data_IF_117241458995
#
_entry.id   IF_117241458995
#
_cell.length_a   1.000
_cell.length_b   1.000
_cell.length_c   1.000
_cell.angle_alpha   90.00
_cell.angle_beta   90.00
_cell.angle_gamma   90.00
#
_symmetry.space_group_name_H-M   'P 1'
#
loop_
_entity.id
_entity.type
_entity.pdbx_description
1 polymer ?
#
# COMPACT_ATOMS: atom_id res chain seq x y z
N UNK A 1 -43.88 -57.68 -20.08
CA UNK A 1 -45.21 -57.99 -19.06
C UNK A 1 -45.41 -57.23 -18.34
N UNK A 2 -46.30 -56.89 -19.07
CA UNK A 2 -47.58 -56.87 -19.15
C UNK A 2 -48.62 -55.97 -18.17
N UNK A 3 -49.72 -55.26 -18.08
CA UNK A 3 -50.53 -55.03 -18.94
C UNK A 3 -51.58 -54.03 -18.64
N UNK A 4 -51.89 -53.04 -19.07
CA UNK A 4 -53.27 -52.77 -19.51
C UNK A 4 -54.41 -52.70 -18.46
N UNK A 5 -55.19 -51.03 -19.51
CA UNK A 5 -56.52 -51.57 -19.41
C UNK A 5 -57.42 -51.29 -18.52
N UNK A 6 -58.35 -50.55 -18.82
CA UNK A 6 -59.64 -49.60 -19.58
C UNK A 6 -60.22 -48.31 -19.28
N UNK A 7 -60.29 -47.31 -20.20
CA UNK A 7 -61.64 -46.97 -21.04
C UNK A 7 -62.94 -47.33 -20.66
N UNK A 8 -63.92 -45.91 -20.82
CA UNK A 8 -65.11 -45.91 -21.54
C UNK A 8 -65.85 -45.01 -20.87
N UNK A 9 -66.38 -44.05 -21.58
CA UNK A 9 -67.20 -43.57 -22.20
C UNK A 9 -68.54 -43.95 -22.18
N UNK A 10 -69.63 -42.57 -22.26
CA UNK A 10 -70.52 -41.97 -22.94
C UNK A 10 -71.82 -41.19 -22.16
N UNK A 11 -71.57 -40.12 -23.12
CA UNK A 11 -72.93 -39.43 -23.59
C UNK A 11 -74.53 -40.28 -23.42
N UNK A 12 -75.24 -38.45 -23.28
CA UNK A 12 -76.28 -38.79 -24.02
C UNK A 12 -76.93 -37.09 -23.28
N UNK A 13 -77.32 -36.13 -24.32
CA UNK A 13 -78.14 -34.99 -24.65
C UNK A 13 -79.59 -35.59 -24.81
N UNK A 14 -80.58 -35.49 -25.02
CA UNK A 14 -80.75 -33.82 -25.09
C UNK A 14 -82.77 -33.87 -24.67
N UNK A 15 -83.05 -32.29 -24.20
CA UNK A 15 -84.41 -32.36 -23.99
C UNK A 15 -85.37 -31.44 -23.97
N UNK A 16 -85.25 -29.85 -25.00
CA UNK A 16 -86.25 -28.66 -24.87
C UNK A 16 -87.30 -29.05 -23.98
N UNK A 17 -87.55 -27.72 -23.55
CA UNK A 17 -89.31 -26.73 -24.05
C UNK A 17 -89.21 -25.68 -22.95
N UNK A 18 -89.28 -24.38 -23.41
CA UNK A 18 -90.10 -23.36 -23.66
C UNK A 18 -90.81 -22.97 -22.09
N UNK A 19 -90.33 -21.31 -22.11
CA UNK A 19 -92.17 -20.34 -21.57
C UNK A 19 -92.41 -20.41 -20.24
N UNK A 20 -91.66 -19.46 -19.39
CA UNK A 20 -92.54 -18.05 -19.57
C UNK A 20 -92.45 -16.84 -18.69
N UNK A 21 -92.26 -16.09 -18.75
CA UNK A 21 -91.75 -14.53 -17.93
C UNK A 21 -92.79 -14.46 -17.20
N UNK A 22 -92.07 -14.06 -15.74
CA UNK A 22 -92.68 -13.05 -14.85
C UNK A 22 -91.69 -11.96 -14.44
N UNK A 23 -91.92 -10.88 -14.54
CA UNK A 23 -91.28 -9.82 -13.89
C UNK A 23 -91.65 -9.72 -12.22
N UNK A 24 -90.31 -10.47 -11.52
CA UNK A 24 -90.41 -10.00 -9.66
C UNK A 24 -88.87 -8.67 -9.77
N UNK A 25 -89.31 -7.36 -8.95
CA UNK A 25 -89.00 -6.85 -8.61
C UNK A 25 -87.32 -6.85 -7.71
N UNK A 26 -86.90 -5.88 -8.28
CA UNK A 26 -85.39 -5.51 -7.07
C UNK A 26 -85.69 -5.53 -5.83
N UNK A 27 -85.32 -6.57 -4.85
CA UNK A 27 -84.71 -6.16 -3.43
C UNK A 27 -83.28 -5.49 -3.18
N UNK A 28 -83.05 -4.54 -3.21
CA UNK A 28 -82.15 -3.80 -3.02
C UNK A 28 -81.81 -4.53 -1.80
N UNK A 29 -80.36 -5.07 -1.54
CA UNK A 29 -79.83 -5.53 -0.34
C UNK A 29 -78.67 -4.74 -0.25
N UNK A 30 -78.90 -3.37 0.93
CA UNK A 30 -77.89 -2.61 1.52
C UNK A 30 -76.69 -3.65 2.09
N UNK A 31 -75.85 -3.66 1.42
CA UNK A 31 -74.54 -4.05 1.39
C UNK A 31 -73.70 -3.16 2.66
N UNK A 32 -74.11 -3.71 3.99
CA UNK A 32 -72.82 -2.59 4.91
C UNK A 32 -71.50 -2.85 4.71
N UNK A 33 -71.21 -1.07 4.59
CA UNK A 33 -69.89 -1.16 4.27
C UNK A 33 -68.91 -1.16 4.69
N UNK A 34 -68.80 -1.44 5.86
CA UNK A 34 -68.27 -1.51 6.99
C UNK A 34 -67.34 -2.62 7.87
N UNK A 35 -67.51 -3.54 7.22
CA UNK A 35 -66.34 -4.70 7.23
C UNK A 35 -65.29 -4.75 6.51
N UNK A 36 -65.35 -4.45 5.09
CA UNK A 36 -64.03 -4.55 4.41
C UNK A 36 -62.82 -4.26 5.11
N UNK A 37 -63.09 -2.65 5.48
CA UNK A 37 -61.87 -1.98 6.27
C UNK A 37 -60.70 -2.40 7.36
N UNK A 38 -61.96 -2.85 7.98
CA UNK A 38 -60.85 -4.08 9.38
C UNK A 38 -60.40 -4.89 8.99
N UNK A 39 -60.78 -6.24 8.04
CA UNK A 39 -60.17 -7.18 7.36
C UNK A 39 -58.45 -6.84 6.33
N UNK A 40 -58.87 -5.75 5.41
CA UNK A 40 -58.03 -5.12 4.86
C UNK A 40 -56.78 -4.67 5.78
N UNK A 41 -56.88 -4.02 6.53
CA UNK A 41 -55.70 -3.68 7.59
C UNK A 41 -55.10 -4.77 8.25
N UNK A 42 -55.97 -5.76 8.82
CA UNK A 42 -55.02 -7.14 9.59
C UNK A 42 -54.17 -7.82 8.63
N UNK A 43 -55.03 -7.56 7.28
CA UNK A 43 -54.05 -8.93 6.51
C UNK A 43 -52.54 -7.78 6.21
N UNK A 44 -53.21 -6.79 5.91
CA UNK A 44 -52.12 -5.37 5.50
C UNK A 44 -50.86 -5.28 7.09
N UNK A 45 -51.51 -5.55 7.95
CA UNK A 45 -50.23 -5.81 8.93
C UNK A 45 -49.53 -7.12 9.13
N UNK A 46 -50.40 -8.36 9.11
CA UNK A 46 -50.11 -9.14 8.71
C UNK A 46 -48.71 -9.02 7.78
N UNK A 47 -48.60 -8.80 6.58
CA UNK A 47 -47.91 -8.72 5.55
C UNK A 47 -46.80 -7.70 5.95
N UNK A 48 -46.75 -6.75 6.43
CA UNK A 48 -46.20 -5.48 6.76
C UNK A 48 -45.07 -6.68 8.14
N UNK A 49 -45.86 -7.65 9.31
CA UNK A 49 -45.34 -7.88 10.07
C UNK A 49 -44.32 -9.24 9.84
N UNK A 50 -44.61 -9.45 8.46
CA UNK A 50 -44.14 -10.71 7.88
C UNK A 50 -42.91 -10.55 7.17
N UNK A 51 -43.00 -9.28 6.52
CA UNK A 51 -41.66 -8.41 5.52
C UNK A 51 -40.48 -7.92 6.69
N UNK A 52 -41.45 -7.20 7.97
CA UNK A 52 -40.14 -7.32 9.22
C UNK A 52 -39.22 -8.57 9.51
N UNK A 53 -40.03 -9.72 9.79
CA UNK A 53 -39.65 -10.65 10.50
C UNK A 53 -38.43 -11.44 9.12
N UNK A 54 -39.43 -11.06 7.79
CA UNK A 54 -38.23 -11.81 6.76
C UNK A 54 -36.97 -11.07 6.88
N UNK A 55 -36.51 -9.85 6.82
CA UNK A 55 -35.92 -8.76 7.04
C UNK A 55 -35.32 -8.66 7.88
N UNK A 56 -35.58 -9.13 8.81
CA UNK A 56 -34.93 -8.97 10.60
C UNK A 56 -33.82 -10.43 10.08
N UNK A 57 -34.68 -11.49 9.82
CA UNK A 57 -34.07 -12.98 9.80
C UNK A 57 -32.97 -13.16 8.25
N UNK A 58 -32.92 -12.35 7.10
CA UNK A 58 -32.39 -12.13 6.11
C UNK A 58 -30.98 -11.44 6.93
N UNK A 59 -30.99 -10.43 7.41
CA UNK A 59 -29.92 -9.57 7.67
C UNK A 59 -29.19 -9.92 9.00
N UNK A 60 -29.86 -10.74 9.87
CA UNK A 60 -28.89 -12.19 10.74
C UNK A 60 -28.14 -13.11 9.29
N UNK A 61 -28.62 -13.46 8.97
CA UNK A 61 -28.39 -14.92 8.06
C UNK A 61 -27.32 -14.16 7.04
N UNK A 62 -27.52 -12.83 6.70
CA UNK A 62 -26.39 -12.04 5.67
C UNK A 62 -25.08 -12.07 6.44
N UNK A 63 -25.29 -11.23 7.85
CA UNK A 63 -24.30 -11.47 8.73
C UNK A 63 -23.57 -12.42 9.21
N UNK A 64 -24.47 -13.44 9.45
CA UNK A 64 -23.39 -14.64 9.92
C UNK A 64 -22.59 -15.35 8.73
N UNK A 65 -23.42 -15.26 7.65
CA UNK A 65 -22.44 -15.65 6.31
C UNK A 65 -21.53 -14.65 5.56
N UNK A 66 -21.78 -13.06 6.19
CA UNK A 66 -20.58 -12.40 5.34
C UNK A 66 -19.17 -13.05 5.73
N UNK A 67 -18.24 -13.19 6.92
CA UNK A 67 -17.11 -14.11 7.44
C UNK A 67 -17.02 -14.88 6.44
N UNK A 68 -17.70 -16.03 6.31
CA UNK A 68 -17.51 -16.55 5.36
C UNK A 68 -17.76 -16.88 3.56
N UNK A 69 -18.31 -15.72 3.18
CA UNK A 69 -18.81 -15.25 1.97
C UNK A 69 -17.21 -14.22 1.75
N UNK A 70 -16.50 -13.63 2.50
CA UNK A 70 -15.44 -13.10 2.91
C UNK A 70 -14.42 -13.92 2.45
N UNK A 71 -14.47 -15.13 3.23
CA UNK A 71 -13.11 -15.94 3.08
C UNK A 71 -13.07 -16.95 1.43
N UNK A 72 -14.12 -16.79 1.24
CA UNK A 72 -14.65 -17.71 -0.23
C UNK A 72 -14.31 -16.74 -1.46
N UNK A 73 -14.78 -15.62 -1.82
CA UNK A 73 -14.73 -14.66 -2.60
C UNK A 73 -14.17 -13.28 -1.91
N UNK A 74 -13.28 -13.33 -1.70
CA UNK A 74 -12.37 -12.01 -1.77
C UNK A 74 -12.93 -11.04 -2.83
N UNK A 75 -13.69 -9.91 -2.21
CA UNK A 75 -13.50 -8.72 -3.45
C UNK A 75 -12.21 -8.46 -4.04
N UNK A 76 -12.42 -7.30 -5.14
CA UNK A 76 -10.97 -7.39 -5.94
C UNK A 76 -10.83 -6.46 -5.22
N UNK A 77 -8.95 -6.50 -4.39
CA UNK A 77 -8.43 -5.57 -3.78
C UNK A 77 -8.46 -4.45 -4.93
N UNK A 78 -8.42 -3.21 -3.92
CA UNK A 78 -7.89 -1.63 -4.20
C UNK A 78 -6.75 -1.75 -5.31
N UNK A 79 -6.16 -1.33 -6.11
CA UNK A 79 -5.21 -0.81 -6.73
C UNK A 79 -4.38 0.44 -5.97
N UNK A 80 -3.07 0.26 -5.42
CA UNK A 80 -2.36 1.13 -4.87
C UNK A 80 -2.11 2.20 -5.95
N UNK A 81 -2.08 3.58 -5.77
CA UNK A 81 -1.70 4.67 -6.42
C UNK A 81 -0.40 5.28 -5.83
N UNK A 82 0.33 5.38 -5.90
CA UNK A 82 1.39 6.29 -5.38
C UNK A 82 1.44 7.94 -6.34
N UNK A 83 0.95 9.04 -5.44
CA UNK A 83 0.97 10.15 -6.64
C UNK A 83 2.57 10.38 -7.28
N UNK A 84 3.09 10.72 -8.40
CA UNK A 84 3.78 11.23 -8.96
C UNK A 84 4.20 12.69 -8.34
N UNK A 85 5.33 12.94 -8.21
CA UNK A 85 6.11 14.31 -7.83
C UNK A 85 5.81 15.09 -8.92
N UNK A 86 4.81 16.28 -8.24
CA UNK A 86 5.30 17.47 -9.16
C UNK A 86 6.20 18.32 -9.23
N UNK A 87 6.89 18.44 -10.21
CA UNK A 87 7.87 19.55 -9.96
C UNK A 87 7.69 21.00 -9.47
N UNK A 88 7.72 21.13 -8.42
CA UNK A 88 7.69 22.98 -7.74
C UNK A 88 8.28 23.65 -8.84
N UNK A 89 7.79 24.44 -9.64
CA UNK A 89 8.29 25.35 -9.95
C UNK A 89 9.13 26.18 -9.05
N UNK A 90 10.38 26.54 -8.76
CA UNK A 90 10.59 27.48 -7.96
C UNK A 90 9.96 28.75 -7.77
N UNK A 91 9.08 28.94 -7.25
CA UNK A 91 8.76 30.39 -6.68
C UNK A 91 9.40 31.04 -6.09
N UNK A 92 10.57 32.31 -7.08
CA UNK A 92 11.31 33.28 -6.59
C UNK A 92 10.09 33.95 -5.46
N UNK A 93 10.39 33.20 -4.23
CA UNK A 93 9.97 34.50 -2.83
C UNK A 93 10.76 35.67 -2.67
N UNK A 94 10.21 36.82 -3.36
CA UNK A 94 10.62 38.17 -3.14
C UNK A 94 10.27 38.28 -1.78
N UNK A 95 11.21 38.13 -0.86
CA UNK A 95 11.46 39.19 0.38
C UNK A 95 10.57 40.14 0.08
N UNK A 96 9.34 40.25 0.63
CA UNK A 96 8.86 41.26 1.12
C UNK A 96 9.23 42.04 2.79
N UNK A 97 10.05 42.89 2.75
CA UNK A 97 10.34 43.28 3.47
C UNK A 97 9.35 44.25 4.26
N UNK A 98 8.82 43.46 5.46
CA UNK A 98 7.93 43.97 6.78
C UNK A 98 8.52 44.26 8.08
N UNK A 99 8.98 45.48 8.50
CA UNK A 99 8.63 46.33 9.39
C UNK A 99 9.11 45.11 10.66
N UNK A 100 10.71 46.07 11.00
CA UNK A 100 11.20 45.61 12.31
C UNK A 100 10.26 45.76 13.21
N UNK A 101 9.84 45.22 14.34
CA UNK A 101 9.49 44.75 15.99
C UNK A 101 10.65 43.75 16.42
N UNK A 102 11.79 43.65 16.41
CA UNK A 102 13.09 43.07 16.90
C UNK A 102 12.45 43.14 18.47
N UNK A 103 11.83 41.67 19.20
CA UNK A 103 11.87 41.44 20.28
C UNK A 103 12.96 40.04 20.32
N UNK A 104 14.00 40.67 20.39
CA UNK A 104 14.80 39.28 20.73
C UNK A 104 14.70 38.54 21.66
N UNK A 105 14.00 37.65 20.78
CA UNK A 105 13.84 36.52 21.61
C UNK A 105 15.21 35.77 22.30
N UNK A 106 15.79 36.56 23.22
CA UNK A 106 16.84 35.32 23.85
C UNK A 106 15.99 34.09 23.93
N UNK A 107 16.55 32.67 22.68
CA UNK A 107 16.53 32.05 22.80
C UNK A 107 16.81 30.86 24.07
N UNK A 108 15.94 30.78 25.10
CA UNK A 108 16.46 29.93 26.35
C UNK A 108 16.21 28.50 26.14
N UNK A 109 16.66 27.50 26.98
CA UNK A 109 16.55 26.11 27.27
C UNK A 109 14.88 25.56 27.30
N UNK A 110 14.42 27.09 27.70
CA UNK A 110 12.57 26.35 27.30
C UNK A 110 12.40 26.23 25.44
N UNK A 111 12.69 27.15 25.33
CA UNK A 111 12.66 27.04 23.64
C UNK A 111 13.58 25.70 22.88
N UNK A 112 14.62 25.70 23.37
CA UNK A 112 15.22 23.99 22.83
C UNK A 112 13.74 22.86 23.49
N UNK A 113 13.52 22.39 24.85
CA UNK A 113 12.88 21.82 25.49
C UNK A 113 10.97 21.88 24.42
N UNK A 114 10.53 23.13 23.83
CA UNK A 114 9.61 23.50 23.13
C UNK A 114 9.78 22.70 21.30
N UNK A 115 10.93 22.91 21.25
CA UNK A 115 11.84 22.71 19.80
C UNK A 115 11.68 20.72 20.05
N UNK A 116 12.33 20.01 20.79
CA UNK A 116 12.40 18.81 21.24
C UNK A 116 11.36 18.16 21.38
N UNK A 117 10.14 18.92 22.12
CA UNK A 117 9.04 17.99 22.16
C UNK A 117 8.02 18.07 20.71
N UNK A 118 8.53 19.31 20.23
CA UNK A 118 7.99 18.71 18.84
C UNK A 118 8.42 18.15 17.83
N UNK A 119 9.37 17.74 17.84
CA UNK A 119 10.14 16.77 17.18
C UNK A 119 9.85 15.97 17.22
N UNK A 120 9.71 15.35 18.81
CA UNK A 120 9.26 13.86 19.45
C UNK A 120 8.02 13.71 18.98
N UNK A 121 6.64 15.12 18.79
CA UNK A 121 5.68 14.79 18.72
C UNK A 121 5.35 14.01 16.73
N UNK A 122 6.24 14.49 15.67
CA UNK A 122 6.48 14.53 14.71
C UNK A 122 6.94 12.74 14.58
N UNK A 123 7.99 12.39 14.95
CA UNK A 123 8.71 10.71 15.43
C UNK A 123 7.88 10.04 15.89
N UNK A 124 6.94 10.49 16.60
CA UNK A 124 6.23 9.49 17.43
C UNK A 124 4.66 9.00 16.51
N UNK A 125 3.93 10.19 15.81
CA UNK A 125 2.74 10.15 14.91
C UNK A 125 4.01 9.32 13.92
N UNK A 126 4.98 9.79 13.24
CA UNK A 126 5.45 8.90 11.77
C UNK A 126 5.83 7.22 12.44
N UNK A 127 6.40 7.46 13.21
CA UNK A 127 6.29 5.71 14.37
C UNK A 127 5.14 4.60 14.26
N UNK A 128 3.64 5.07 14.06
CA UNK A 128 2.90 4.42 13.91
C UNK A 128 2.94 4.04 12.14
N UNK A 129 3.81 4.30 11.37
CA UNK A 129 3.80 3.96 10.00
C UNK A 129 4.98 2.75 9.78
N UNK A 130 5.98 2.42 10.90
CA UNK A 130 6.75 1.67 11.26
C UNK A 130 6.69 0.35 11.86
N UNK A 131 6.68 -0.74 11.31
CA UNK A 131 6.78 -1.87 11.94
C UNK A 131 8.28 -2.71 12.33
N UNK A 132 8.04 -3.76 12.70
CA UNK A 132 9.23 -4.69 12.59
C UNK A 132 8.44 -5.78 11.57
N UNK A 133 9.62 -6.26 10.64
CA UNK A 133 9.70 -7.51 10.04
C UNK A 133 9.73 -9.00 10.63
N UNK A 134 9.55 -9.77 10.62
CA UNK A 134 10.62 -10.47 11.61
C UNK A 134 10.57 -12.25 10.86
N UNK A 135 11.55 -12.60 10.46
CA UNK A 135 11.59 -13.80 10.02
C UNK A 135 11.66 -14.94 10.73
N UNK A 136 11.02 -16.12 11.00
CA UNK A 136 11.09 -17.38 11.88
C UNK A 136 11.56 -18.43 11.09
N UNK A 137 12.62 -19.91 11.77
CA UNK A 137 13.02 -20.21 10.99
C UNK A 137 13.33 -21.33 11.67
N UNK A 138 12.31 -21.81 12.81
CA UNK A 138 12.00 -23.12 13.07
C UNK A 138 11.14 -22.86 14.74
N UNK A 139 10.43 -24.01 14.72
CA UNK A 139 9.45 -24.06 16.13
C UNK A 139 9.43 -23.76 17.41
N UNK A 140 11.13 -23.38 17.60
CA UNK A 140 11.67 -23.19 19.41
C UNK A 140 11.91 -21.55 19.27
N UNK A 141 11.64 -20.83 18.02
CA UNK A 141 11.85 -19.21 18.09
C UNK A 141 11.08 -18.39 18.96
N UNK A 142 9.81 -18.87 19.23
CA UNK A 142 9.24 -17.89 19.71
C UNK A 142 9.15 -17.54 20.79
N UNK A 143 10.18 -17.61 21.93
CA UNK A 143 9.76 -17.55 23.22
C UNK A 143 11.37 -17.14 23.36
N UNK A 144 12.32 -16.52 22.82
CA UNK A 144 13.68 -15.87 22.74
C UNK A 144 13.86 -14.45 22.64
N UNK A 145 13.53 -13.62 23.05
CA UNK A 145 14.09 -11.52 23.11
C UNK A 145 14.81 -12.12 22.39
N UNK A 146 16.17 -12.38 21.89
CA UNK A 146 17.16 -12.21 21.66
C UNK A 146 17.38 -12.81 20.42
N UNK A 147 16.04 -13.49 19.89
CA UNK A 147 16.05 -13.54 18.47
C UNK A 147 15.01 -12.66 17.66
N UNK A 148 14.49 -12.22 18.19
CA UNK A 148 13.70 -11.03 17.53
C UNK A 148 14.74 -9.98 16.88
N UNK A 149 16.03 -10.16 17.55
CA UNK A 149 16.80 -8.68 17.01
C UNK A 149 17.38 -9.54 16.24
N UNK A 150 17.62 -10.23 15.84
CA UNK A 150 18.90 -11.14 14.97
C UNK A 150 18.22 -11.34 13.60
N UNK A 151 17.26 -11.71 13.33
CA UNK A 151 16.21 -11.89 12.19
C UNK A 151 15.18 -10.98 11.98
N UNK A 152 15.62 -9.49 12.04
CA UNK A 152 14.42 -8.94 11.96
C UNK A 152 15.13 -7.31 11.25
N UNK A 153 14.09 -6.95 10.71
CA UNK A 153 13.99 -5.31 9.73
C UNK A 153 12.95 -4.48 10.35
N UNK A 154 13.54 -3.25 9.60
CA UNK A 154 12.15 -2.39 9.38
C UNK A 154 11.33 -2.70 8.45
N UNK A 155 9.87 -2.48 8.74
CA UNK A 155 9.19 -2.51 7.70
C UNK A 155 8.07 -1.00 7.37
N UNK A 156 7.89 -0.58 6.50
CA UNK A 156 6.59 0.85 6.42
C UNK A 156 5.44 0.61 5.68
N UNK A 157 4.58 0.38 6.81
CA UNK A 157 3.05 0.63 6.45
C UNK A 157 3.19 1.59 5.35
N UNK A 158 2.85 1.08 3.77
CA UNK A 158 2.19 2.03 3.11
C UNK A 158 1.05 2.28 2.22
N UNK A 159 0.42 1.26 2.54
CA UNK A 159 -1.10 0.96 1.63
C UNK A 159 -2.44 0.00 2.62
N UNK A 160 -3.28 0.24 2.31
CA UNK A 160 -4.35 -0.67 2.92
C UNK A 160 -5.33 -0.63 1.72
N UNK A 161 -4.97 -1.74 1.21
CA UNK A 161 -6.03 -2.34 -0.14
C UNK A 161 -7.36 -2.74 -0.18
N UNK A 162 -7.94 -2.66 1.33
CA UNK A 162 -8.89 -3.08 1.75
C UNK A 162 -9.36 -4.52 1.90
N UNK A 163 -8.23 -5.46 1.77
CA UNK A 163 -8.38 -6.74 2.40
C UNK A 163 -7.09 -7.29 3.10
N UNK A 164 -5.76 -6.40 2.60
CA UNK A 164 -4.39 -6.20 3.32
C UNK A 164 -3.67 -5.12 3.54
N UNK A 165 -3.18 -5.26 4.67
CA UNK A 165 -2.21 -3.95 4.82
C UNK A 165 -0.92 -4.45 4.26
N UNK A 166 -0.33 -3.59 3.49
CA UNK A 166 0.58 -3.60 2.95
C UNK A 166 2.06 -3.31 3.26
N UNK A 167 3.15 -4.01 3.57
CA UNK A 167 4.40 -3.51 4.09
C UNK A 167 5.18 -3.51 3.54
N UNK A 168 6.19 -2.45 2.98
CA UNK A 168 7.43 -2.12 2.14
C UNK A 168 8.97 -2.55 3.56
N UNK A 169 9.75 -3.70 2.91
CA UNK A 169 10.79 -3.88 4.00
C UNK A 169 11.28 -4.24 3.11
N UNK A 170 12.49 -4.74 3.72
CA UNK A 170 14.14 -5.57 2.99
C UNK A 170 13.66 -6.78 2.80
N UNK A 171 14.05 -7.80 1.95
CA UNK A 171 14.64 -9.39 1.28
C UNK A 171 15.39 -9.98 2.20
N UNK A 172 16.57 -9.37 2.95
CA UNK A 172 17.35 -10.16 3.95
C UNK A 172 16.65 -11.05 4.62
N UNK A 173 15.39 -10.18 5.46
CA UNK A 173 15.10 -11.42 6.00
C UNK A 173 14.87 -12.83 5.73
N UNK A 174 13.84 -12.88 4.43
CA UNK A 174 13.88 -14.32 3.75
C UNK A 174 14.28 -15.64 3.79
N UNK A 175 16.27 -15.21 4.31
CA UNK A 175 16.97 -16.12 3.74
C UNK A 175 16.91 -17.43 4.95
N UNK A 176 16.49 -18.10 4.32
CA UNK A 176 15.95 -19.32 5.74
C UNK A 176 14.80 -19.18 6.57
N UNK A 177 13.87 -18.42 6.05
CA UNK A 177 12.83 -18.13 6.86
C UNK A 177 11.49 -18.95 6.23
N UNK A 178 10.94 -19.44 7.52
CA UNK A 178 9.66 -20.75 7.02
C UNK A 178 8.32 -19.25 7.05
N UNK A 179 8.33 -19.07 8.24
CA UNK A 179 7.13 -18.12 8.55
C UNK A 179 7.85 -15.95 8.95
N UNK A 180 6.56 -15.66 8.65
CA UNK A 180 7.14 -14.30 8.70
C UNK A 180 5.73 -13.26 9.34
N UNK A 181 5.63 -12.69 10.06
CA UNK A 181 5.59 -12.03 11.16
C UNK A 181 5.98 -10.55 11.68
N UNK A 182 4.85 -9.48 11.39
CA UNK A 182 4.67 -7.88 11.53
C UNK A 182 4.52 -7.85 13.01
N UNK A 183 5.26 -7.38 13.31
CA UNK A 183 4.92 -6.45 14.88
C UNK A 183 4.75 -5.23 15.04
N UNK A 184 3.72 -4.77 15.57
CA UNK A 184 2.85 -3.40 14.88
C UNK A 184 3.74 -2.11 16.75
N UNK A 185 3.77 -1.01 16.37
CA UNK A 185 3.79 -0.38 17.13
C UNK A 185 2.93 -0.68 18.70
N UNK A 186 2.29 -1.23 18.97
CA UNK A 186 1.22 -1.57 19.75
C UNK A 186 2.27 -3.25 21.09
N UNK A 187 2.43 -3.64 19.75
CA UNK A 187 3.92 -5.13 20.25
C UNK A 187 2.72 -6.09 19.98
N UNK A 188 1.32 -5.88 19.12
CA UNK A 188 0.77 -7.34 18.97
C UNK A 188 1.46 -7.55 17.43
N UNK A 189 1.68 -8.85 17.19
CA UNK A 189 2.51 -9.62 16.02
C UNK A 189 1.13 -10.28 15.02
N UNK A 190 1.13 -10.53 14.31
CA UNK A 190 0.53 -11.46 12.96
C UNK A 190 1.04 -11.81 12.01
N UNK A 191 0.98 -13.11 11.59
CA UNK A 191 1.51 -13.32 10.22
C UNK A 191 1.33 -12.46 9.01
N UNK A 192 2.62 -12.53 8.64
CA UNK A 192 2.37 -12.12 6.93
C UNK A 192 2.66 -13.20 5.70
N UNK A 193 2.57 -12.71 4.74
CA UNK A 193 2.96 -13.30 3.28
C UNK A 193 3.71 -11.96 2.56
N UNK A 194 4.85 -12.66 1.73
CA UNK A 194 5.20 -11.97 1.00
C UNK A 194 4.46 -12.15 -0.44
N UNK A 195 3.86 -10.53 -0.76
CA UNK A 195 3.10 -10.38 -1.88
C UNK A 195 4.05 -10.39 -3.36
N UNK A 196 5.11 -9.99 -3.14
CA UNK A 196 5.96 -9.49 -4.39
C UNK A 196 7.24 -8.82 -3.90
N UNK A 197 8.06 -9.79 -4.49
CA UNK A 197 9.95 -9.15 -3.97
C UNK A 197 10.59 -8.97 -5.03
N UNK A 198 11.31 -7.97 -5.03
CA UNK A 198 12.32 -7.19 -5.56
C UNK A 198 13.95 -7.58 -5.96
N UNK A 199 14.38 -8.65 -6.27
CA UNK A 199 15.52 -9.09 -6.18
C UNK A 199 16.90 -8.04 -6.21
N UNK A 200 16.54 -6.95 -7.17
CA UNK A 200 17.46 -6.05 -7.44
C UNK A 200 18.22 -5.01 -6.27
N UNK A 201 17.01 -4.60 -5.69
CA UNK A 201 17.23 -3.52 -4.73
C UNK A 201 17.35 -4.64 -3.60
N UNK A 202 16.41 -5.53 -3.56
CA UNK A 202 16.33 -6.52 -2.12
C UNK A 202 15.00 -6.19 -1.26
N UNK A 203 14.01 -6.05 -1.67
CA UNK A 203 13.10 -5.33 -1.20
C UNK A 203 12.38 -6.06 -1.35
N UNK A 204 10.52 -6.29 -0.90
CA UNK A 204 9.67 -6.89 -0.61
C UNK A 204 8.23 -5.92 -0.20
N UNK A 205 6.92 -6.24 -0.90
CA UNK A 205 6.15 -5.90 -0.37
C UNK A 205 5.71 -7.25 1.05
N UNK A 206 5.49 -6.99 2.06
CA UNK A 206 4.53 -7.85 2.54
C UNK A 206 3.02 -7.50 2.90
N UNK A 207 2.45 -8.55 3.23
CA UNK A 207 0.75 -8.66 3.53
C UNK A 207 0.54 -9.02 4.57
N UNK A 208 -0.69 -8.19 5.31
CA UNK A 208 -0.92 -8.90 6.29
C UNK A 208 -3.01 -8.96 6.30
N UNK A 209 -3.38 -10.01 6.14
CA UNK A 209 -4.87 -10.05 6.00
C UNK A 209 -5.37 -9.01 7.30
N UNK A 210 -6.26 -8.05 6.64
CA UNK A 210 -6.88 -7.24 7.36
C UNK A 210 -7.57 -7.49 8.52
N UNK A 211 -8.36 -8.76 8.49
CA UNK A 211 -9.51 -9.66 8.90
C UNK A 211 -8.54 -9.62 10.40
N UNK A 212 -7.40 -10.06 10.22
CA UNK A 212 -6.84 -10.52 11.28
C UNK A 212 -6.07 -9.71 12.55
N UNK A 213 -6.35 -8.71 12.24
CA UNK A 213 -5.96 -7.13 12.67
C UNK A 213 -6.45 -6.79 13.87
N UNK A 214 -6.52 -6.42 14.70
CA UNK A 214 -7.43 -6.26 15.72
C UNK A 214 -7.68 -4.26 15.89
N UNK A 215 -9.24 -4.38 16.21
CA UNK A 215 -9.73 -2.73 15.72
C UNK A 215 -8.76 -1.47 16.74
N UNK A 216 -8.18 -2.30 17.85
CA UNK A 216 -7.22 -1.52 19.04
C UNK A 216 -5.85 -1.53 18.65
N UNK A 217 -5.12 -2.19 17.66
CA UNK A 217 -3.88 -2.15 16.51
C UNK A 217 -4.29 -0.93 15.71
N UNK A 218 -5.19 -1.34 15.26
CA UNK A 218 -6.08 -0.37 13.87
C UNK A 218 -5.97 1.39 14.57
N UNK A 219 -6.33 1.54 15.42
CA UNK A 219 -5.99 2.90 16.30
C UNK A 219 -4.97 3.13 16.42
N UNK A 220 -3.66 2.34 16.47
CA UNK A 220 -2.34 2.67 17.05
C UNK A 220 -1.28 2.75 15.26
N UNK A 221 -1.94 2.46 14.39
CA UNK A 221 -0.84 2.42 13.21
C UNK A 221 -1.61 3.21 12.32
N UNK A 222 -0.70 4.27 11.63
CA UNK A 222 -0.89 4.64 10.49
C UNK A 222 -0.34 4.33 9.07
N UNK A 223 -0.77 4.66 7.71
CA UNK A 223 -0.12 4.52 6.38
C UNK A 223 0.82 5.69 6.93
N UNK A 224 2.11 5.32 6.03
CA UNK A 224 2.74 6.33 5.52
C UNK A 224 2.42 7.34 4.74
N UNK A 225 2.95 8.89 4.73
CA UNK A 225 3.24 9.48 4.07
C UNK A 225 4.06 9.64 3.15
N UNK A 226 4.50 9.32 1.74
CA UNK A 226 6.01 9.04 1.24
C UNK A 226 5.48 10.67 0.81
N UNK A 227 7.07 11.08 1.23
CA UNK A 227 7.44 12.54 0.74
C UNK A 227 8.59 12.54 -0.52
N UNK A 228 8.55 13.72 -0.80
CA UNK A 228 10.47 13.94 -1.82
C UNK A 228 11.54 13.91 -1.37
N UNK A 229 12.38 13.22 -1.75
CA UNK A 229 13.86 13.20 -1.74
C UNK A 229 14.91 13.72 -2.77
N UNK A 230 13.79 14.57 -3.89
CA UNK A 230 14.17 15.51 -4.61
C UNK A 230 14.07 17.04 -4.10
N UNK A 231 13.01 16.91 -2.97
CA UNK A 231 13.35 18.59 -2.11
C UNK A 231 14.45 18.66 -1.09
N UNK A 232 14.91 17.18 -1.04
CA UNK A 232 15.96 17.46 0.01
C UNK A 232 17.07 18.25 0.29
N UNK A 233 17.30 19.18 0.85
CA UNK A 233 18.85 19.98 1.25
C UNK A 233 19.58 19.43 2.39
N UNK A 234 20.85 19.60 1.88
CA UNK A 234 21.85 19.27 2.58
C UNK A 234 22.12 20.20 3.80
N UNK A 235 21.91 19.98 5.15
CA UNK A 235 21.80 20.96 6.46
C UNK A 235 20.16 20.30 6.61
N UNK A 236 19.08 20.43 5.98
CA UNK A 236 18.09 19.83 6.60
C UNK A 236 17.38 19.05 7.60
N UNK A 237 16.72 18.77 8.88
CA UNK A 237 16.52 18.21 9.95
C UNK A 237 15.97 17.17 8.79
N UNK A 238 16.53 15.83 9.81
CA UNK A 238 16.21 14.46 9.80
C UNK A 238 15.73 14.10 11.05
N UNK A 239 15.10 12.42 10.67
CA UNK A 239 14.26 12.01 11.93
C UNK A 239 14.43 10.41 11.46
N UNK A 240 15.10 9.68 12.24
CA UNK A 240 15.46 8.17 11.46
C UNK A 240 14.73 7.57 12.81
N UNK A 241 13.51 6.41 12.36
CA UNK A 241 13.01 5.84 12.50
C UNK A 241 13.04 4.31 12.10
N UNK A 242 13.02 3.33 12.99
CA UNK A 242 12.85 1.67 13.20
C UNK A 242 13.78 0.97 13.64
N UNK A 243 14.98 0.58 13.21
CA UNK A 243 16.15 -0.31 13.52
C UNK A 243 17.56 0.09 13.18
N UNK A 244 17.73 1.33 12.81
CA UNK A 244 19.05 2.38 12.16
C UNK A 244 20.34 1.75 13.09
N UNK A 245 19.91 1.75 14.77
CA UNK A 245 21.18 1.26 15.61
C UNK A 245 20.64 0.22 15.87
N UNK A 246 20.43 -1.19 14.97
CA UNK A 246 20.78 -2.47 15.51
C UNK A 246 19.42 -3.05 16.40
N UNK A 247 18.11 -1.79 16.75
CA UNK A 247 17.71 -2.69 18.28
C UNK A 247 16.14 -1.80 17.48
N UNK A 248 14.90 -2.51 17.31
CA UNK A 248 13.48 -1.99 17.08
C UNK A 248 13.13 -0.85 17.93
N UNK A 249 12.32 0.11 16.97
CA UNK A 249 11.20 1.20 17.65
C UNK A 249 12.45 2.20 17.83
N UNK A 250 14.07 2.53 17.52
CA UNK A 250 14.87 3.45 18.04
C UNK A 250 14.60 4.71 16.97
N UNK A 251 14.69 5.69 17.84
CA UNK A 251 14.26 7.36 17.18
C UNK A 251 15.89 8.29 17.61
N UNK A 252 16.31 8.46 15.90
CA UNK A 252 17.46 9.23 16.00
C UNK A 252 17.22 10.03 15.24
N UNK A 253 17.99 11.76 15.92
CA UNK A 253 17.79 13.36 15.44
C UNK A 253 19.00 13.35 14.70
N UNK A 254 19.22 14.52 13.93
CA UNK A 254 20.19 15.08 13.29
C UNK A 254 19.91 15.68 11.95
N UNK A 255 20.78 15.96 11.02
CA UNK A 255 20.46 16.89 9.57
C UNK A 255 20.92 15.66 8.62
N UNK A 256 20.90 15.87 6.80
CA UNK A 256 20.91 15.40 6.18
C UNK A 256 22.21 16.15 5.35
N UNK A 257 23.23 14.93 5.72
CA UNK A 257 24.68 15.70 5.80
C UNK A 257 25.41 15.62 4.09
N UNK A 258 24.02 14.86 3.02
CA UNK A 258 24.69 14.81 1.70
C UNK A 258 23.36 13.84 1.37
N UNK A 259 22.81 14.17 -0.07
CA UNK A 259 21.73 14.22 -0.80
C UNK A 259 21.77 13.89 -2.13
N UNK A 260 22.93 14.33 -2.70
CA UNK A 260 23.68 13.93 -4.14
C UNK A 260 24.24 13.13 -4.42
N UNK A 261 24.56 12.05 -3.45
CA UNK A 261 24.88 11.06 -4.21
C UNK A 261 24.11 9.87 -4.97
N UNK A 262 24.35 9.07 -5.78
CA UNK A 262 23.80 8.37 -6.64
C UNK A 262 24.28 6.83 -6.39
N UNK A 263 23.27 5.77 -6.61
CA UNK A 263 23.75 4.79 -6.95
C UNK A 263 23.69 4.40 -7.91
N UNK A 264 24.76 3.65 -8.53
CA UNK A 264 24.47 2.95 -10.28
C UNK A 264 23.58 1.37 -10.01
N UNK A 265 23.00 1.44 -10.07
CA UNK A 265 21.96 -0.18 -9.76
C UNK A 265 22.12 -0.93 -11.98
N UNK A 266 21.13 -1.83 -11.69
CA UNK A 266 21.08 -2.74 -12.64
C UNK A 266 19.25 -1.22 -12.97
N UNK A 267 19.47 -1.28 -14.39
CA UNK A 267 18.14 -0.82 -14.90
C UNK A 267 17.72 0.80 -14.23
N UNK A 268 18.78 1.18 -13.64
CA UNK A 268 18.62 2.83 -12.98
C UNK A 268 19.70 3.24 -12.19
N UNK A 269 19.35 4.53 -11.44
CA UNK A 269 20.38 5.18 -10.91
C UNK A 269 19.42 5.39 -9.90
N UNK A 270 19.49 5.57 -8.22
CA UNK A 270 18.94 5.66 -7.01
C UNK A 270 19.38 7.01 -6.39
N UNK A 271 18.61 7.66 -6.17
CA UNK A 271 19.66 8.79 -5.48
C UNK A 271 19.36 8.37 -3.42
N UNK A 272 20.85 8.84 -3.03
CA UNK A 272 20.84 8.79 -1.74
C UNK A 272 20.94 9.36 -1.02
N UNK A 273 20.23 9.51 0.35
CA UNK A 273 20.61 10.00 1.02
C UNK A 273 21.05 9.71 2.61
N UNK A 274 22.21 10.91 2.85
CA UNK A 274 23.36 10.13 3.69
C UNK A 274 22.90 11.94 4.86
N UNK A 275 23.11 10.96 6.33
CA UNK A 275 22.50 11.89 7.19
C UNK A 275 24.13 12.38 8.63
N UNK A 276 23.86 12.53 9.12
CA UNK A 276 25.03 12.79 10.31
C UNK A 276 24.86 12.25 11.40
N UNK A 277 23.75 11.33 11.45
CA UNK A 277 23.38 9.77 12.66
C UNK A 277 24.38 8.64 12.29
N UNK A 278 24.51 8.41 13.55
CA UNK A 278 25.32 6.81 13.62
C UNK A 278 24.52 6.04 13.17
N UNK A 279 25.01 4.95 12.60
CA UNK A 279 24.01 3.88 12.50
C UNK A 279 25.00 2.24 12.64
N UNK A 280 24.18 1.25 12.42
CA UNK A 280 24.64 -0.38 12.84
C UNK A 280 24.70 -0.55 11.80
N UNK A 281 25.41 -1.58 11.52
CA UNK A 281 25.72 -2.20 9.96
C UNK A 281 24.62 -3.06 9.72
N UNK A 282 23.82 -3.43 10.31
CA UNK A 282 22.76 -3.77 9.79
C UNK A 282 21.11 -3.24 9.74
N UNK A 283 21.84 -1.33 9.91
CA UNK A 283 20.93 -0.84 10.37
C UNK A 283 19.99 -0.86 8.86
N UNK A 284 18.48 -0.75 9.41
CA UNK A 284 17.14 -0.59 7.96
C UNK A 284 16.26 0.35 9.71
N UNK A 285 15.43 1.05 8.40
CA UNK A 285 14.55 2.16 8.90
C UNK A 285 14.05 2.75 7.79
N UNK A 286 13.47 4.44 8.29
CA UNK A 286 13.53 5.09 7.75
C UNK A 286 13.42 6.21 7.60
N UNK A 287 13.82 7.63 6.94
CA UNK A 287 14.14 8.87 6.87
C UNK A 287 13.07 9.60 6.90
N UNK A 288 12.33 10.59 7.94
CA UNK A 288 11.22 11.59 7.41
C UNK A 288 11.89 13.09 7.79
N UNK A 289 11.17 13.69 7.12
CA UNK A 289 11.28 14.89 7.61
C UNK A 289 10.73 15.59 8.75
N UNK A 290 10.65 17.49 8.90
CA UNK A 290 10.01 17.45 10.17
C UNK A 290 8.66 17.78 9.85
N UNK A 291 8.29 17.41 8.42
CA UNK A 291 6.56 17.03 8.25
C UNK A 291 5.77 15.83 8.25
N UNK A 292 6.66 15.04 9.10
CA UNK A 292 6.07 13.49 9.56
C UNK A 292 6.31 12.72 8.03
N UNK A 293 6.86 12.90 7.13
CA UNK A 293 7.20 12.72 5.69
C UNK A 293 7.88 11.58 5.46
N UNK A 294 7.70 10.48 5.05
CA UNK A 294 9.02 9.79 4.73
C UNK A 294 9.67 10.13 3.20
N UNK A 295 10.82 10.52 3.15
CA UNK A 295 12.03 10.95 2.04
C UNK A 295 13.32 10.02 1.78
N UNK A 296 13.18 8.71 2.84
CA UNK A 296 14.59 7.72 2.67
C UNK A 296 14.03 6.20 3.20
N UNK A 297 14.63 5.59 2.63
CA UNK A 297 14.68 3.99 3.07
C UNK A 297 16.02 3.69 3.47
N UNK A 298 15.96 3.15 4.52
CA UNK A 298 17.47 3.00 5.50
C UNK A 298 17.68 1.48 4.96
N UNK A 299 18.66 1.36 4.61
CA UNK A 299 19.52 0.69 4.02
C UNK A 299 21.23 0.66 4.44
N UNK A 300 21.67 0.11 4.94
CA UNK A 300 23.46 0.14 5.59
C UNK A 300 24.21 -1.06 4.70
N UNK A 301 23.17 -1.76 3.90
CA UNK A 301 23.76 -2.90 3.23
C UNK A 301 24.01 -2.59 1.74
N UNK A 302 23.71 -0.98 1.44
CA UNK A 302 23.92 -1.10 -0.18
C UNK A 302 25.58 -0.66 -0.22
N UNK A 303 26.01 -1.29 -1.28
CA UNK A 303 27.29 -1.58 -1.89
C UNK A 303 27.76 -0.14 -2.10
N UNK A 304 29.23 0.16 -1.79
CA UNK A 304 30.32 1.25 -1.89
C UNK A 304 29.79 2.14 -1.49
N UNK A 305 28.78 2.15 0.22
CA UNK A 305 28.76 2.95 1.09
C UNK A 305 29.99 3.39 1.75
N UNK A 306 30.84 4.10 0.93
CA UNK A 306 31.95 4.21 2.25
C UNK A 306 31.78 4.76 3.82
N UNK A 307 30.25 5.14 3.92
CA UNK A 307 30.34 6.40 5.45
C UNK A 307 29.21 4.64 6.17
N UNK A 308 30.01 3.04 6.08
CA UNK A 308 28.90 2.54 6.82
C UNK A 308 28.43 2.46 8.39
N UNK A 309 29.39 4.15 8.93
CA UNK A 309 28.77 4.32 10.59
C UNK A 309 27.72 5.42 10.25
N UNK A 310 27.49 5.94 9.51
CA UNK A 310 26.00 7.09 9.19
C UNK A 310 24.93 6.25 8.39
N UNK A 311 24.03 6.40 8.86
CA UNK A 311 22.57 6.17 8.60
C UNK A 311 22.64 6.79 6.97
N UNK A 312 22.48 6.10 6.14
CA UNK A 312 22.47 6.13 4.56
C UNK A 312 21.02 4.97 3.78
N UNK A 313 20.57 5.69 3.01
CA UNK A 313 19.14 5.26 2.32
C UNK A 313 18.99 5.38 1.02
N UNK A 314 18.59 5.05 0.23
CA UNK A 314 17.69 5.06 -0.47
C UNK A 314 17.10 6.57 -0.71
N UNK A 315 16.41 7.21 -1.22
CA UNK A 315 15.38 8.50 -1.56
C UNK A 315 14.68 8.18 -1.84
N UNK A 316 12.87 8.49 -1.05
CA UNK A 316 12.00 7.66 -1.59
C UNK A 316 11.66 7.93 -2.76
N UNK A 317 11.89 9.14 -3.11
CA UNK A 317 11.40 9.23 -4.85
C UNK A 317 11.68 8.23 -6.07
N UNK A 318 12.84 7.75 -5.77
CA UNK A 318 13.56 6.68 -6.90
C UNK A 318 12.78 5.78 -6.55
N UNK A 319 12.05 5.34 -5.23
CA UNK A 319 11.42 3.96 -5.22
C UNK A 319 9.74 3.63 -5.35
N UNK A 320 9.51 5.11 -5.47
CA UNK A 320 7.86 5.29 -5.45
C UNK A 320 7.19 3.81 -6.54
N UNK A 321 7.65 3.73 -7.93
CA UNK A 321 7.83 3.69 -8.99
C UNK A 321 7.49 1.64 -8.40
N UNK A 322 8.79 1.49 -8.00
CA UNK A 322 8.79 0.19 -7.36
C UNK A 322 7.57 -0.40 -6.74
N UNK A 323 8.07 0.28 -5.52
CA UNK A 323 6.52 0.30 -4.19
C UNK A 323 5.23 0.10 -4.75
N UNK A 324 5.18 0.95 -6.01
CA UNK A 324 3.41 0.88 -6.74
C UNK A 324 3.28 -0.40 -7.11
N UNK A 325 4.54 -0.91 -8.13
CA UNK A 325 4.37 -2.26 -9.04
C UNK A 325 4.25 -3.55 -8.06
N UNK A 326 5.13 -3.56 -6.80
CA UNK A 326 5.12 -4.40 -6.35
C UNK A 326 3.81 -4.58 -5.20
N UNK A 327 3.54 -3.30 -4.64
CA UNK A 327 2.04 -3.37 -4.11
C UNK A 327 0.71 -3.40 -4.51
N UNK A 328 1.05 -3.84 -5.89
CA UNK A 328 0.20 -4.54 -7.21
C UNK A 328 0.05 -5.92 -7.41
N UNK A 329 1.42 -6.52 -7.32
CA UNK A 329 2.07 -7.59 -6.83
C UNK A 329 2.33 -7.90 -8.48
N UNK A 330 2.63 -6.76 -9.02
CA UNK A 330 3.56 -6.52 -10.24
C UNK A 330 5.57 -6.72 -9.96
N UNK A 331 5.84 -7.61 -11.43
CA UNK A 331 6.87 -7.43 -11.27
C UNK A 331 7.61 -6.15 -11.42
N UNK A 332 8.46 -6.05 -11.17
CA UNK A 332 10.07 -4.96 -11.45
C UNK A 332 10.58 -4.82 -12.52
N UNK A 333 10.28 -4.30 -13.70
CA UNK A 333 10.84 -4.15 -15.01
C UNK A 333 12.36 -4.79 -15.14
N UNK A 334 13.04 -5.67 -15.72
CA UNK A 334 14.35 -6.09 -15.37
C UNK A 334 15.04 -6.07 -16.61
N UNK A 335 16.21 -5.16 -17.57
CA UNK A 335 16.98 -5.98 -18.30
C UNK A 335 18.37 -6.26 -18.46
N UNK A 336 18.69 -5.71 -17.22
CA UNK A 336 19.92 -5.90 -16.72
C UNK A 336 21.02 -5.32 -17.96
N UNK A 337 20.66 -3.86 -17.47
CA UNK A 337 22.17 -2.78 -18.25
C UNK A 337 22.22 -2.04 -16.60
N UNK A 338 23.74 -1.11 -17.06
CA UNK A 338 23.94 -0.07 -16.18
C UNK A 338 24.28 0.89 -16.88
N UNK A 339 23.72 2.30 -16.88
CA UNK A 339 23.87 3.09 -18.12
C UNK A 339 24.13 4.57 -17.70
N UNK A 340 24.55 5.58 -18.36
CA UNK A 340 24.46 7.04 -18.17
C UNK A 340 23.90 7.51 -18.61
N UNK A 341 23.93 8.67 -18.55
CA UNK A 341 23.06 9.75 -19.52
C UNK A 341 24.08 10.30 -19.93
N UNK A 342 23.97 10.64 -21.33
CA UNK A 342 24.76 11.35 -22.42
C UNK A 342 24.76 12.50 -22.02
N UNK A 343 25.78 13.40 -21.49
CA UNK A 343 25.82 14.39 -21.60
C UNK A 343 26.00 15.66 -22.47
N UNK A 344 25.34 16.76 -22.32
CA UNK A 344 25.19 17.76 -23.09
C UNK A 344 26.61 18.31 -24.14
N UNK A 345 27.75 17.93 -23.47
CA UNK A 345 29.48 17.77 -23.74
C UNK A 345 29.95 16.57 -25.00
N UNK A 346 28.96 15.38 -24.76
CA UNK A 346 29.33 14.21 -25.48
C UNK A 346 27.88 14.27 -27.04
N UNK A 347 27.03 14.58 -26.94
CA UNK A 347 25.78 15.22 -27.60
C UNK A 347 26.59 15.69 -29.11
N UNK A 348 27.43 16.73 -28.17
CA UNK A 348 28.16 18.29 -29.66
C UNK A 348 29.28 17.32 -29.59
N UNK A 349 29.60 16.03 -29.76
CA UNK A 349 30.89 15.30 -30.80
C UNK A 349 29.83 14.44 -31.76
N UNK A 350 28.35 14.05 -31.44
CA UNK A 350 27.36 13.84 -32.65
C UNK A 350 26.89 12.43 -31.97
N UNK A 351 26.99 12.17 -30.95
CA UNK A 351 26.22 11.38 -29.96
C UNK A 351 25.26 11.31 -29.62
N UNK A 352 24.01 10.40 -29.87
CA UNK A 352 22.29 11.11 -29.69
C UNK A 352 22.28 10.78 -28.10
N UNK A 353 20.98 11.95 -27.80
CA UNK A 353 20.96 11.60 -26.77
C UNK A 353 20.00 10.63 -26.09
N UNK A 354 20.10 10.09 -25.23
CA UNK A 354 19.46 8.94 -24.69
C UNK A 354 20.53 8.14 -23.44
N UNK A 355 20.62 7.18 -22.90
CA UNK A 355 21.31 6.20 -22.04
C UNK A 355 22.06 5.47 -22.42
N UNK A 356 23.53 5.91 -21.97
CA UNK A 356 25.38 4.87 -22.72
C UNK A 356 24.83 3.65 -22.00
N UNK A 357 25.20 2.87 -22.28
CA UNK A 357 25.17 1.51 -21.64
C UNK A 357 26.74 1.47 -21.83
N UNK A 358 26.95 1.57 -19.92
CA UNK A 358 27.85 1.31 -19.79
C UNK A 358 28.62 0.13 -19.19
N UNK A 359 27.82 -0.99 -18.30
CA UNK A 359 27.82 -2.75 -18.51
C UNK A 359 26.66 -3.33 -18.98
N UNK A 360 26.63 -4.73 -19.74
CA UNK A 360 25.38 -5.50 -19.71
C UNK A 360 25.42 -6.83 -18.57
N UNK A 361 24.54 -6.98 -17.47
CA UNK A 361 24.68 -8.44 -16.62
C UNK A 361 24.90 -9.34 -17.57
N UNK A 362 25.79 -10.40 -16.64
CA UNK A 362 25.48 -11.22 -17.40
C UNK A 362 24.38 -12.55 -17.35
N UNK A 363 23.73 -13.31 -18.43
CA UNK A 363 22.88 -14.16 -18.52
C UNK A 363 21.35 -13.30 -18.13
N UNK A 364 21.32 -11.20 -18.86
CA UNK A 364 19.95 -10.44 -18.94
C UNK A 364 19.48 -10.51 -20.03
N UNK A 365 18.76 -9.78 -19.68
CA UNK A 365 18.03 -10.09 -21.12
C UNK A 365 18.70 -9.09 -22.33
N UNK A 366 19.19 -8.15 -22.09
CA UNK A 366 20.10 -7.02 -22.56
C UNK A 366 21.04 -8.16 -23.09
N UNK A 367 21.63 -8.55 -22.41
CA UNK A 367 22.45 -9.73 -23.35
C UNK A 367 22.35 -10.93 -23.88
N UNK A 368 20.75 -11.27 -23.85
CA UNK A 368 20.41 -12.14 -24.90
C UNK A 368 19.77 -11.33 -26.18
N UNK A 369 19.48 -10.25 -25.76
CA UNK A 369 18.78 -9.55 -26.64
C UNK A 369 19.82 -8.80 -27.74
N UNK A 370 21.49 -9.03 -27.44
CA UNK A 370 22.93 -8.67 -27.76
C UNK A 370 22.72 -6.96 -28.06
N UNK A 371 22.66 -6.54 -26.88
CA UNK A 371 22.71 -5.17 -26.13
C UNK A 371 24.19 -5.04 -25.54
N UNK A 372 25.11 -4.01 -26.00
CA UNK A 372 26.40 -4.52 -25.30
C UNK A 372 27.04 -3.11 -24.83
N UNK A 373 27.95 -3.11 -24.06
CA UNK A 373 28.06 -2.21 -23.56
C UNK A 373 28.74 -1.12 -24.98
N UNK A 374 28.71 0.61 -24.75
CA UNK A 374 29.08 1.07 -25.96
C UNK A 374 27.63 1.13 -26.99
N UNK A 375 26.96 0.76 -26.25
CA UNK A 375 25.65 1.20 -27.35
C UNK A 375 24.86 2.16 -26.38
N UNK A 376 23.99 3.10 -27.14
CA UNK A 376 23.08 4.28 -26.78
C UNK A 376 21.64 3.40 -26.74
N UNK A 377 20.98 3.76 -25.74
CA UNK A 377 19.67 3.69 -25.41
C UNK A 377 18.92 5.07 -26.06
N UNK A 378 18.17 4.98 -26.91
CA UNK A 378 17.51 6.35 -27.71
C UNK A 378 15.76 6.11 -27.67
N UNK A 379 15.42 4.99 -27.42
CA UNK A 379 13.46 4.85 -27.19
C UNK A 379 13.80 3.26 -26.66
N UNK A 380 12.45 3.29 -25.72
CA UNK A 380 12.29 2.19 -24.94
C UNK A 380 10.82 2.15 -24.92
N UNK A 381 10.16 1.42 -25.57
CA UNK A 381 8.44 1.12 -25.00
C UNK A 381 7.76 2.04 -26.37
N UNK A 382 8.16 2.58 -27.76
CA UNK A 382 7.62 3.35 -28.14
C UNK A 382 8.01 5.14 -27.86
N UNK A 383 8.57 5.08 -26.59
CA UNK A 383 9.03 6.83 -26.09
C UNK A 383 10.58 6.94 -26.26
N UNK A 384 10.77 8.36 -26.88
CA UNK A 384 12.32 8.65 -26.95
C UNK A 384 12.46 8.72 -25.28
N UNK A 385 13.40 8.16 -25.20
CA UNK A 385 14.70 8.14 -24.07
C UNK A 385 15.66 9.38 -23.77
N UNK A 386 15.51 10.27 -23.27
CA UNK A 386 16.77 11.51 -23.13
C UNK A 386 17.29 11.31 -22.01
N UNK A 387 17.40 10.36 -20.48
CA UNK A 387 18.04 10.58 -19.56
C UNK A 387 17.69 8.64 -19.25
N UNK A 388 18.50 8.67 -17.80
CA UNK A 388 18.18 7.04 -16.86
C UNK A 388 16.90 7.06 -16.43
N UNK A 389 16.69 8.39 -15.74
CA UNK A 389 15.56 8.61 -15.08
C UNK A 389 14.24 8.44 -15.94
N UNK A 390 14.53 9.20 -17.54
CA UNK A 390 13.34 8.93 -18.22
C UNK A 390 13.12 7.38 -18.50
N UNK A 391 14.20 6.53 -18.62
CA UNK A 391 14.36 5.13 -19.46
C UNK A 391 13.44 4.58 -18.09
N UNK A 392 13.89 4.82 -17.03
CA UNK A 392 13.31 4.06 -15.57
C UNK A 392 11.91 4.02 -15.63
N UNK A 393 11.36 5.51 -16.26
CA UNK A 393 9.77 5.59 -15.91
C UNK A 393 8.77 5.33 -17.09
N UNK A 394 9.56 4.36 -17.87
CA UNK A 394 9.07 3.45 -19.35
C UNK A 394 8.75 2.37 -18.78
#
# INVERSE_FOLDING_TARGET
>A
MDEQKHLKNEQGEPGNKTEKSEYLFMQETIKDENSRGKKYRKDLLRIAGLGVAFGVCACISFSALRPWLDEKFPGDSQEVVIPEEKEEEKSDETTADTGNDSTVQTLGIDSYRELQKAMNSVASEAAKSVVEVIGISGEQDWTEESYDNKNSVSGLIIADNGQELLIYGKTSILRDTKEIHIRFADGTTKQASVKKKDESLGFAIYAVAKSSIAQSTWQQISIATLGSSGSVQKGDAAVVLGKPFGYAGAVGFGTIASSRNELDGDDGSYPLLCTDIGAAEDGTGVIINLSGEVVGIIDQGISGNSSKELVTGYGISGLKSEIELLSNGQAVPYIGIRGLDVTAEIEAQGIPEGVYVRTVETDSPAMAAGIQSGDIITEAAGKKITSLSAYQSV
#
